data_IF_989377294598
#
_entry.id   IF_989377294598
#
_cell.length_a   1.000
_cell.length_b   1.000
_cell.length_c   1.000
_cell.angle_alpha   90.00
_cell.angle_beta   90.00
_cell.angle_gamma   90.00
#
_symmetry.space_group_name_H-M   'P 1'
#
loop_
_entity.id
_entity.type
_entity.pdbx_description
1 polymer ?
#
# COMPACT_ATOMS: atom_id res chain seq x y z
N UNK A 1 0.01 13.39 -0.58
CA UNK A 1 1.40 14.21 -0.95
C UNK A 1 0.83 15.55 -0.97
N UNK A 2 2.23 16.07 -0.74
CA UNK A 2 1.93 17.87 -0.91
C UNK A 2 1.91 17.76 -2.14
N UNK A 3 1.73 18.68 -2.74
CA UNK A 3 1.89 18.89 -4.36
C UNK A 3 3.06 19.77 -4.58
N UNK A 4 3.70 19.21 -5.68
CA UNK A 4 5.19 19.64 -6.22
C UNK A 4 4.94 21.00 -6.28
N UNK A 5 5.08 22.42 -5.63
CA UNK A 5 4.58 23.55 -6.03
C UNK A 5 5.78 23.92 -7.16
N UNK A 6 5.16 23.96 -8.55
CA UNK A 6 6.02 24.55 -9.39
C UNK A 6 6.63 26.14 -9.66
N UNK A 7 5.99 26.57 -8.74
CA UNK A 7 6.05 28.17 -8.14
C UNK A 7 7.22 28.91 -7.08
N UNK A 8 7.69 27.76 -6.90
CA UNK A 8 9.25 28.47 -6.00
C UNK A 8 10.14 28.46 -6.75
N UNK A 9 11.12 29.81 -6.64
CA UNK A 9 12.06 29.48 -7.26
C UNK A 9 12.88 28.36 -6.94
N UNK A 10 13.24 27.62 -7.86
CA UNK A 10 14.37 26.66 -7.28
C UNK A 10 15.54 27.25 -6.60
N UNK A 11 15.53 26.67 -5.22
CA UNK A 11 16.44 26.79 -4.13
C UNK A 11 16.57 25.31 -4.39
N UNK A 12 17.17 24.31 -5.43
CA UNK A 12 17.38 23.06 -5.50
C UNK A 12 18.12 22.39 -4.20
N UNK A 13 17.72 21.70 -3.47
CA UNK A 13 18.76 21.17 -2.13
C UNK A 13 20.33 21.36 -3.19
N UNK A 14 21.29 21.70 -2.38
CA UNK A 14 22.31 22.42 -2.71
C UNK A 14 22.89 20.81 -3.47
N UNK A 15 22.70 19.42 -3.02
CA UNK A 15 22.94 18.24 -3.75
C UNK A 15 21.95 17.17 -3.17
N UNK A 16 20.95 17.11 -4.44
CA UNK A 16 20.22 16.08 -4.42
C UNK A 16 20.91 14.14 -3.81
N UNK A 17 19.87 13.50 -3.32
CA UNK A 17 20.66 12.86 -2.52
C UNK A 17 19.72 11.29 -3.42
N UNK A 18 19.00 11.39 -4.36
CA UNK A 18 18.07 10.23 -4.73
C UNK A 18 18.73 8.66 -5.27
N UNK A 19 19.77 9.27 -5.83
CA UNK A 19 20.81 8.11 -6.52
C UNK A 19 21.36 7.23 -5.28
N UNK A 20 21.82 7.67 -3.84
CA UNK A 20 22.14 7.13 -2.99
C UNK A 20 21.28 6.42 -1.84
N UNK A 21 20.06 7.11 -1.78
CA UNK A 21 18.91 6.44 -1.13
C UNK A 21 18.16 5.40 -2.05
N UNK A 22 18.39 5.37 -3.25
CA UNK A 22 17.72 4.08 -4.33
C UNK A 22 18.75 3.21 -3.93
N UNK A 23 20.28 3.17 -4.01
CA UNK A 23 21.08 2.01 -3.85
C UNK A 23 20.77 1.48 -2.64
N UNK A 24 20.70 2.04 -0.95
CA UNK A 24 20.73 2.19 -0.18
C UNK A 24 19.76 1.27 0.55
N UNK A 25 18.49 1.00 -0.55
CA UNK A 25 16.95 0.49 -0.51
C UNK A 25 17.27 -1.10 -1.14
N UNK A 26 17.69 -0.85 -2.66
CA UNK A 26 18.29 -1.72 -2.96
C UNK A 26 19.00 -3.14 -2.42
N UNK A 27 20.03 -2.60 -1.72
CA UNK A 27 20.64 -3.47 -0.92
C UNK A 27 20.06 -3.98 0.45
N UNK A 28 18.95 -3.59 0.98
CA UNK A 28 18.45 -3.52 2.15
C UNK A 28 16.75 -4.49 1.57
N UNK A 29 16.71 -4.64 0.26
CA UNK A 29 15.90 -5.04 -0.41
C UNK A 29 16.78 -7.23 -0.87
N UNK A 30 18.01 -6.90 -0.74
CA UNK A 30 18.52 -7.98 -1.43
C UNK A 30 19.00 -8.89 -0.33
N UNK A 31 19.32 -8.00 1.04
CA UNK A 31 19.70 -9.03 2.43
C UNK A 31 18.35 -9.32 3.34
N UNK A 32 16.83 -8.84 2.54
CA UNK A 32 15.63 -9.79 3.40
C UNK A 32 15.34 -10.06 2.57
N UNK A 33 15.47 -11.34 1.73
CA UNK A 33 14.61 -12.68 1.16
C UNK A 33 13.92 -13.28 1.65
N UNK A 34 14.14 -13.77 3.62
CA UNK A 34 13.47 -14.68 4.15
C UNK A 34 12.56 -14.11 4.93
N UNK A 35 13.01 -12.57 5.22
CA UNK A 35 12.49 -11.78 5.70
C UNK A 35 10.54 -11.45 5.43
N UNK A 36 10.79 -11.29 3.54
CA UNK A 36 9.32 -11.32 3.29
C UNK A 36 8.33 -12.18 3.18
N UNK A 37 8.70 -13.36 3.26
CA UNK A 37 7.66 -14.46 3.11
C UNK A 37 7.07 -14.35 4.79
N UNK A 38 7.86 -14.07 5.75
CA UNK A 38 7.51 -13.99 7.52
C UNK A 38 6.61 -12.63 7.44
N UNK A 39 7.14 -11.44 6.84
CA UNK A 39 6.45 -10.53 6.39
C UNK A 39 4.93 -10.23 5.99
N UNK A 40 5.11 -11.03 4.76
CA UNK A 40 3.79 -11.63 4.19
C UNK A 40 2.56 -12.20 4.96
N UNK A 41 3.26 -13.54 5.60
CA UNK A 41 2.10 -14.02 6.99
C UNK A 41 1.80 -13.40 7.98
N UNK A 42 2.52 -12.59 8.34
CA UNK A 42 2.22 -11.86 9.42
C UNK A 42 0.97 -10.75 9.30
N UNK A 43 0.89 -9.65 7.83
CA UNK A 43 0.44 -9.06 7.27
C UNK A 43 -0.72 -9.38 7.24
N UNK A 44 -0.69 -11.00 6.27
CA UNK A 44 -2.49 -11.35 6.41
C UNK A 44 -2.75 -11.88 7.50
N UNK A 45 -2.29 -12.60 8.67
CA UNK A 45 -2.75 -12.56 10.14
C UNK A 45 -3.25 -11.66 10.64
N UNK A 46 -2.80 -10.52 10.55
CA UNK A 46 -3.02 -8.90 11.62
C UNK A 46 -3.58 -8.23 10.74
N UNK A 47 -4.15 -8.15 9.98
CA UNK A 47 -5.55 -7.42 8.45
C UNK A 47 -6.30 -7.85 9.24
N UNK A 48 -6.77 -9.47 9.68
CA UNK A 48 -8.02 -9.55 10.17
C UNK A 48 -8.17 -10.00 11.85
N UNK A 49 -7.25 -9.94 12.14
CA UNK A 49 -7.14 -9.87 14.01
C UNK A 49 -7.96 -8.28 14.21
N UNK A 50 -7.39 -7.36 13.41
CA UNK A 50 -7.71 -5.85 14.08
C UNK A 50 -8.66 -5.43 13.64
N UNK A 51 -9.61 -5.93 12.63
CA UNK A 51 -10.63 -5.98 11.44
C UNK A 51 -11.86 -5.67 12.55
N UNK A 52 -11.98 -6.10 13.52
CA UNK A 52 -12.85 -6.01 14.38
C UNK A 52 -13.71 -4.56 15.10
N UNK A 53 -13.00 -3.78 14.23
CA UNK A 53 -13.29 -2.38 14.81
C UNK A 53 -14.35 -1.53 14.12
N UNK A 54 -15.79 -0.85 14.78
CA UNK A 54 -16.27 0.08 13.35
C UNK A 54 -15.14 1.33 12.72
N UNK A 55 -15.78 1.99 12.42
CA UNK A 55 -14.81 3.15 11.44
C UNK A 55 -15.21 4.76 13.09
N UNK A 56 -14.03 4.59 13.47
CA UNK A 56 -14.32 6.17 14.12
C UNK A 56 -13.73 7.16 13.26
N UNK A 57 -14.41 8.42 13.66
CA UNK A 57 -13.87 9.72 12.74
C UNK A 57 -12.31 9.71 12.41
N UNK A 58 -12.05 10.39 10.91
CA UNK A 58 -10.92 10.91 10.82
C UNK A 58 -10.08 12.21 11.53
N UNK A 59 -8.92 11.92 12.38
CA UNK A 59 -8.38 12.79 12.52
C UNK A 59 -7.14 13.29 11.65
N UNK A 60 -7.29 15.11 11.29
CA UNK A 60 -6.68 15.54 10.09
C UNK A 60 -4.71 15.12 10.22
N UNK A 61 -4.31 15.14 8.97
CA UNK A 61 -3.31 14.75 9.08
C UNK A 61 -2.13 15.62 9.49
N UNK A 62 -1.48 15.28 10.64
CA UNK A 62 0.03 15.96 11.01
C UNK A 62 0.97 15.36 10.09
N UNK A 63 1.62 16.67 9.49
CA UNK A 63 2.60 16.45 8.44
C UNK A 63 4.19 17.07 8.98
N UNK A 64 4.99 15.51 9.50
CA UNK A 64 5.97 15.78 10.33
C UNK A 64 6.54 14.53 9.30
N UNK A 65 8.13 14.99 9.37
CA UNK A 65 9.47 14.37 8.91
C UNK A 65 9.75 13.77 10.11
N UNK A 66 8.91 12.70 10.73
CA UNK A 66 10.03 11.59 11.33
C UNK A 66 10.99 11.10 10.89
N UNK A 67 12.22 11.03 11.19
CA UNK A 67 12.71 9.99 10.77
C UNK A 67 13.12 8.86 11.35
N UNK A 68 12.64 7.72 10.71
CA UNK A 68 12.06 6.42 11.40
C UNK A 68 13.12 5.60 11.71
N UNK A 69 13.10 5.00 12.52
CA UNK A 69 14.04 3.17 12.82
C UNK A 69 12.37 2.40 12.31
N UNK A 70 12.85 1.59 11.99
CA UNK A 70 11.96 0.65 11.57
C UNK A 70 12.07 -0.60 12.68
N UNK A 71 11.58 0.07 13.73
CA UNK A 71 10.77 -0.94 14.90
C UNK A 71 10.13 -2.23 14.39
N UNK A 72 10.57 -3.43 14.42
CA UNK A 72 10.05 -4.40 13.86
C UNK A 72 9.05 -5.01 15.03
N UNK A 73 7.86 -4.73 15.05
CA UNK A 73 6.83 -5.41 15.89
C UNK A 73 6.64 -6.82 15.52
N UNK A 74 7.03 -7.39 16.69
CA UNK A 74 6.13 -9.47 16.50
C UNK A 74 4.57 -9.18 16.23
N UNK A 75 4.66 -10.64 15.66
CA UNK A 75 3.21 -11.48 15.33
C UNK A 75 2.18 -10.92 16.29
N UNK A 76 2.45 -11.27 17.51
CA UNK A 76 1.75 -11.00 19.04
C UNK A 76 1.48 -9.51 19.11
N UNK A 77 2.97 -8.87 19.37
CA UNK A 77 2.63 -7.07 19.39
C UNK A 77 1.61 -6.49 18.26
N UNK A 78 1.67 -6.60 17.05
CA UNK A 78 0.66 -5.87 16.29
C UNK A 78 -0.26 -6.63 15.93
N UNK A 79 -0.73 -7.82 16.86
CA UNK A 79 -2.17 -8.08 16.68
C UNK A 79 -2.95 -7.24 17.77
N UNK A 80 -2.63 -7.02 19.00
CA UNK A 80 -2.90 -6.12 19.98
C UNK A 80 -2.95 -4.62 19.76
N UNK A 81 -2.14 -4.00 18.59
CA UNK A 81 -2.80 -2.63 18.28
C UNK A 81 -4.31 -1.82 17.82
N UNK A 82 -4.37 -1.11 18.12
CA UNK A 82 -5.67 -0.78 18.16
C UNK A 82 -6.06 0.93 17.69
N UNK A 83 -6.85 1.27 17.12
CA UNK A 83 -7.07 2.66 16.31
C UNK A 83 -6.52 3.28 15.57
N UNK A 84 -5.44 4.42 16.36
CA UNK A 84 -4.65 4.66 15.59
C UNK A 84 -3.57 4.53 15.37
N UNK A 85 -3.36 3.54 16.13
CA UNK A 85 -1.78 2.73 16.35
C UNK A 85 -1.26 1.64 15.36
N UNK A 86 -2.73 0.60 15.16
CA UNK A 86 -3.36 0.17 13.93
C UNK A 86 -3.04 0.41 12.59
N UNK A 87 -3.81 1.66 12.88
CA UNK A 87 -3.53 2.88 11.35
C UNK A 87 -2.11 3.06 10.99
N UNK A 88 -1.52 3.55 12.05
CA UNK A 88 0.11 3.99 12.08
C UNK A 88 0.72 2.57 11.01
N UNK A 89 0.73 1.53 11.62
CA UNK A 89 1.20 0.27 11.51
C UNK A 89 0.87 -0.34 9.80
N UNK A 90 -0.14 -0.21 9.74
CA UNK A 90 -0.69 -0.52 8.61
C UNK A 90 -0.33 0.51 6.90
N UNK A 91 0.06 1.82 7.36
CA UNK A 91 0.42 2.81 6.55
C UNK A 91 1.83 2.38 6.75
N UNK A 92 2.93 1.58 7.42
CA UNK A 92 4.03 1.73 7.06
C UNK A 92 4.28 0.20 6.09
N UNK A 93 3.48 -0.36 6.08
CA UNK A 93 3.08 -1.43 5.44
C UNK A 93 3.58 -1.51 3.17
N UNK A 94 3.48 -0.65 2.89
CA UNK A 94 3.28 -0.10 1.46
C UNK A 94 4.60 0.83 1.10
N UNK A 95 5.12 0.18 -0.07
CA UNK A 95 6.43 1.15 -0.45
C UNK A 95 5.37 2.40 -1.58
N UNK A 96 6.21 3.60 -0.79
CA UNK A 96 5.59 4.85 -1.42
C UNK A 96 7.05 4.91 -2.47
N UNK A 97 6.28 5.96 -3.56
CA UNK A 97 6.99 6.52 -4.41
C UNK A 97 7.71 7.78 -4.07
N UNK A 98 9.05 8.26 -4.12
CA UNK A 98 9.41 9.40 -4.30
C UNK A 98 9.03 10.18 -5.76
N UNK A 99 9.09 11.43 -5.77
CA UNK A 99 9.04 12.18 -7.02
C UNK A 99 10.17 12.33 -7.62
N UNK A 100 10.68 11.65 -8.65
CA UNK A 100 11.65 11.45 -9.64
C UNK A 100 12.44 12.80 -9.90
N UNK A 101 13.32 13.54 -8.74
CA UNK A 101 14.31 14.84 -9.17
C UNK A 101 15.34 14.22 -10.12
N UNK A 102 16.21 13.64 -9.40
CA UNK A 102 17.45 13.14 -10.17
C UNK A 102 16.96 11.97 -11.38
N UNK A 103 17.36 11.80 -12.46
CA UNK A 103 16.86 11.03 -13.39
C UNK A 103 18.27 9.96 -13.29
N UNK A 104 17.64 8.76 -12.76
CA UNK A 104 18.82 7.85 -13.08
C UNK A 104 19.82 7.63 -14.45
N UNK A 105 21.19 7.63 -14.28
CA UNK A 105 21.90 7.54 -15.70
C UNK A 105 21.48 6.43 -16.52
N UNK A 106 20.58 5.14 -15.94
CA UNK A 106 20.56 3.90 -16.88
C UNK A 106 18.93 3.77 -16.74
N UNK A 107 18.17 4.60 -16.77
CA UNK A 107 16.54 4.65 -17.19
C UNK A 107 16.34 4.18 -18.09
N UNK A 108 16.66 4.10 -18.96
CA UNK A 108 15.94 2.85 -20.18
C UNK A 108 16.34 1.64 -20.05
N UNK A 109 17.50 1.18 -19.29
CA UNK A 109 18.05 -0.03 -19.04
C UNK A 109 17.02 -1.07 -18.40
N UNK A 110 17.22 -0.56 -16.89
CA UNK A 110 17.43 -0.81 -15.69
C UNK A 110 16.24 -0.44 -14.85
N UNK A 111 14.91 0.30 -15.90
CA UNK A 111 13.80 0.89 -15.05
C UNK A 111 12.43 0.56 -15.82
N UNK A 112 11.41 0.39 -15.39
CA UNK A 112 10.24 0.31 -16.20
C UNK A 112 8.79 1.21 -15.57
N UNK A 113 8.58 1.36 -16.44
CA UNK A 113 7.40 2.88 -16.34
C UNK A 113 6.05 2.24 -16.52
N UNK A 114 5.25 2.47 -15.90
CA UNK A 114 3.75 2.46 -15.65
C UNK A 114 2.64 3.66 -15.96
N UNK A 115 1.55 3.75 -16.23
CA UNK A 115 0.69 4.78 -16.35
C UNK A 115 -0.13 4.23 -15.63
N UNK A 116 0.04 5.14 -14.32
CA UNK A 116 -0.52 5.55 -13.25
C UNK A 116 -1.89 5.76 -13.41
N UNK A 117 -3.56 4.85 -13.38
CA UNK A 117 -4.80 5.39 -13.59
C UNK A 117 -5.41 5.96 -12.39
N UNK A 118 -6.25 6.93 -12.29
CA UNK A 118 -6.54 7.91 -11.21
C UNK A 118 -7.31 7.39 -10.16
N UNK A 119 -7.50 7.51 -9.25
CA UNK A 119 -8.08 6.45 -7.79
C UNK A 119 -7.34 7.09 -6.75
N UNK A 120 -7.90 5.94 -5.81
CA UNK A 120 -7.01 5.68 -4.38
C UNK A 120 -5.98 4.70 -4.22
N UNK A 121 -4.81 4.71 -3.86
CA UNK A 121 -4.04 3.76 -3.93
C UNK A 121 -4.57 2.91 -2.39
N UNK A 122 -4.21 1.62 -2.68
CA UNK A 122 -4.81 0.64 -1.42
C UNK A 122 -3.88 -0.38 -1.61
N UNK A 123 -3.59 -0.96 -0.31
CA UNK A 123 -3.11 -2.18 0.02
C UNK A 123 -4.44 -3.17 0.31
N UNK A 124 -4.06 -4.01 -0.64
CA UNK A 124 -5.06 -5.38 -0.35
C UNK A 124 -4.97 -6.90 0.08
N UNK A 125 -5.58 -7.09 0.82
CA UNK A 125 -4.90 -8.65 1.59
C UNK A 125 -6.67 -9.25 1.89
N UNK A 126 -6.29 -10.94 0.77
CA UNK A 126 -7.14 -11.83 1.19
C UNK A 126 -7.08 -12.65 2.16
N UNK A 127 -8.11 -13.41 2.79
CA UNK A 127 -7.54 -14.14 3.95
C UNK A 127 -9.04 -15.01 4.45
N UNK A 128 -9.07 -15.72 4.92
CA UNK A 128 -10.18 -16.21 5.78
C UNK A 128 -11.69 -16.13 5.19
N UNK A 129 -11.87 -16.22 3.88
CA UNK A 129 -13.01 -15.83 3.24
C UNK A 129 -13.10 -14.56 3.11
N UNK A 130 -12.51 -13.47 3.04
CA UNK A 130 -12.92 -11.86 2.70
C UNK A 130 -11.91 -11.06 2.29
N UNK A 131 -12.26 -10.00 1.88
CA UNK A 131 -10.91 -9.24 1.53
C UNK A 131 -10.93 -7.50 1.67
N UNK A 132 -10.05 -7.51 2.07
CA UNK A 132 -9.79 -6.09 2.73
C UNK A 132 -9.00 -5.63 2.21
N UNK A 133 -9.37 -4.04 2.01
CA UNK A 133 -8.57 -2.93 1.38
C UNK A 133 -8.35 -2.15 2.30
N UNK A 134 -6.99 -1.49 2.55
CA UNK A 134 -6.60 -0.30 3.29
C UNK A 134 -6.24 0.89 2.35
N UNK A 135 -6.53 1.84 3.31
CA UNK A 135 -5.49 3.05 2.19
C UNK A 135 -4.28 3.45 2.67
N UNK A 136 -3.67 4.19 2.14
CA UNK A 136 -1.91 4.80 2.61
C UNK A 136 -1.87 5.30 4.34
N UNK A 137 -2.94 5.77 4.57
CA UNK A 137 -2.72 6.00 5.99
C UNK A 137 -3.05 5.11 7.42
N UNK A 138 -3.59 3.45 6.43
CA UNK A 138 -4.04 2.37 7.05
C UNK A 138 -5.80 2.20 7.06
N UNK A 139 -6.08 3.58 7.08
CA UNK A 139 -7.40 3.14 7.31
C UNK A 139 -8.33 2.03 6.59
N UNK A 140 -9.26 1.70 7.02
CA UNK A 140 -9.96 0.85 6.31
C UNK A 140 -10.71 1.30 4.86
N UNK A 141 -10.73 0.93 3.78
CA UNK A 141 -11.29 1.67 2.94
C UNK A 141 -12.88 0.48 2.60
N UNK A 142 -12.88 -0.82 1.94
CA UNK A 142 -13.28 -1.66 2.17
C UNK A 142 -13.44 -2.93 2.97
N UNK A 143 -14.05 -3.96 2.72
CA UNK A 143 -14.81 -5.02 2.90
C UNK A 143 -15.45 -5.62 2.15
N UNK A 144 -14.79 -6.94 1.21
CA UNK A 144 -15.84 -7.15 0.42
C UNK A 144 -14.96 -8.68 0.24
N UNK A 145 -16.22 -9.80 -0.34
CA UNK A 145 -16.13 -11.00 -0.98
C UNK A 145 -15.36 -10.81 -2.29
N UNK A 146 -14.05 -11.61 -2.66
CA UNK A 146 -13.48 -11.27 -3.96
C UNK A 146 -13.07 -12.93 -4.79
N UNK A 147 -12.54 -12.67 -5.92
CA UNK A 147 -12.34 -13.98 -6.46
C UNK A 147 -10.70 -14.44 -6.36
N UNK A 148 -9.81 -13.46 -5.28
CA UNK A 148 -8.74 -13.41 -4.93
C UNK A 148 -8.60 -15.15 -3.69
N UNK A 149 -7.77 -15.98 -3.89
CA UNK A 149 -7.38 -17.11 -3.24
C UNK A 149 -7.85 -16.69 -1.65
N UNK A 150 -8.54 -17.40 -0.98
CA UNK A 150 -9.48 -16.99 0.04
C UNK A 150 -9.95 -15.93 0.08
N UNK A 151 -10.60 -15.21 -0.84
CA UNK A 151 -11.49 -13.82 -0.49
C UNK A 151 -13.00 -13.61 -0.22
N UNK A 152 -13.52 -14.78 -0.83
CA UNK A 152 -14.62 -15.35 -0.45
C UNK A 152 -14.99 -17.08 0.31
N UNK A 153 -15.88 -17.09 0.90
CA UNK A 153 -16.71 -18.11 1.43
C UNK A 153 -17.35 -19.04 -0.03
N UNK A 154 -16.62 -20.24 -0.25
CA UNK A 154 -17.58 -20.89 -1.31
C UNK A 154 -17.67 -22.45 -0.75
N UNK A 155 -18.00 -23.57 -1.11
CA UNK A 155 -18.11 -24.25 -0.82
C UNK A 155 -17.09 -25.62 -1.53
N UNK A 156 -16.86 -24.71 -1.96
CA UNK A 156 -15.47 -25.89 -2.91
C UNK A 156 -14.61 -25.64 -2.17
N UNK A 157 -13.78 -24.62 -1.19
CA UNK A 157 -12.64 -24.28 -0.58
C UNK A 157 -13.03 -24.56 1.57
N UNK A 158 -13.49 -25.93 1.28
CA UNK A 158 -13.89 -26.69 2.67
C UNK A 158 -12.84 -27.24 3.43
N UNK A 159 -11.72 -27.13 3.24
CA UNK A 159 -10.41 -27.60 3.54
C UNK A 159 -9.00 -26.31 4.08
N UNK A 160 -9.07 -26.01 5.39
CA UNK A 160 -7.50 -25.64 5.51
C UNK A 160 -6.48 -24.86 4.74
N UNK A 161 -6.75 -24.32 3.78
CA UNK A 161 -5.55 -23.39 3.06
C UNK A 161 -5.47 -22.23 3.79
N UNK A 162 -4.29 -22.62 4.44
CA UNK A 162 -3.37 -21.24 4.86
C UNK A 162 -3.05 -19.97 3.65
N UNK A 163 -3.59 -19.97 2.80
CA UNK A 163 -3.19 -19.42 1.40
C UNK A 163 -3.78 -18.19 1.51
N UNK A 164 -3.19 -17.10 1.05
CA UNK A 164 -3.43 -15.73 1.59
C UNK A 164 -3.20 -14.82 -0.06
N UNK A 165 -3.70 -13.99 -0.33
CA UNK A 165 -2.61 -12.68 -1.10
C UNK A 165 -3.02 -11.59 -0.78
N UNK A 166 -1.72 -10.43 -0.54
CA UNK A 166 -1.47 -9.71 -0.37
C UNK A 166 -1.05 -9.07 -2.08
N UNK A 167 -1.65 -7.54 -2.06
CA UNK A 167 -1.60 -6.69 -3.52
C UNK A 167 -1.20 -5.15 -2.99
N UNK A 168 -0.81 -4.44 -3.84
CA UNK A 168 -1.23 -3.03 -3.84
C UNK A 168 -1.57 -2.74 -5.30
N UNK A 169 -2.49 -1.95 -4.62
CA UNK A 169 -3.96 -2.09 -5.99
C UNK A 169 -4.07 -0.38 -5.92
N UNK A 170 -4.31 0.53 -7.15
CA UNK A 170 -5.17 1.20 -6.78
C UNK A 170 -6.95 1.31 -7.02
N UNK A 171 -7.35 1.59 -6.09
CA UNK A 171 -9.37 1.76 -6.31
C UNK A 171 -9.60 2.83 -7.19
N UNK A 172 -9.94 2.97 -8.50
CA UNK A 172 -10.84 3.81 -9.38
C UNK A 172 -12.48 3.64 -9.48
N UNK A 173 -12.55 4.89 -8.67
CA UNK A 173 -14.24 4.92 -8.33
C UNK A 173 -14.60 5.82 -10.09
N UNK A 174 -14.84 4.58 -10.68
CA UNK A 174 -15.99 4.84 -12.00
C UNK A 174 -17.73 5.59 -11.30
N UNK A 175 -17.52 6.86 -11.57
CA UNK A 175 -18.62 7.30 -11.65
C UNK A 175 -19.47 6.83 -12.84
N UNK A 176 -20.54 6.33 -12.64
CA UNK A 176 -21.57 5.58 -13.36
C UNK A 176 -21.74 6.11 -14.66
N UNK A 177 -21.32 7.45 -14.95
CA UNK A 177 -21.39 8.44 -16.18
C UNK A 177 -20.80 8.89 -17.19
N UNK A 178 -19.25 8.04 -16.81
CA UNK A 178 -18.28 7.88 -17.59
C UNK A 178 -18.16 6.59 -18.56
N UNK A 179 -18.70 5.19 -17.74
CA UNK A 179 -19.11 4.33 -18.88
C UNK A 179 -20.00 4.62 -19.59
N UNK A 180 -21.53 5.17 -19.60
CA UNK A 180 -22.25 5.49 -20.80
C UNK A 180 -21.11 6.68 -21.99
N UNK A 181 -20.32 7.27 -21.14
CA UNK A 181 -19.62 8.42 -22.48
C UNK A 181 -17.91 7.27 -23.23
N UNK A 182 -17.94 6.14 -22.73
CA UNK A 182 -16.98 5.49 -22.82
C UNK A 182 -17.59 4.16 -23.52
N UNK A 183 -18.63 4.21 -23.74
CA UNK A 183 -19.74 3.55 -24.95
C UNK A 183 -19.89 4.11 -26.20
N UNK A 184 -20.36 5.23 -26.04
CA UNK A 184 -20.68 6.00 -27.30
C UNK A 184 -19.37 6.74 -28.09
N UNK A 185 -18.32 6.36 -27.58
CA UNK A 185 -17.28 6.67 -28.53
C UNK A 185 -16.21 5.86 -28.87
N UNK A 186 -17.09 4.53 -28.97
CA UNK A 186 -16.48 3.34 -29.70
C UNK A 186 -17.43 2.49 -30.71
N UNK A 187 -18.69 3.63 -31.11
CA UNK A 187 -19.42 3.44 -32.15
C UNK A 187 -18.86 4.62 -33.70
#
# INVERSE_FOLDING_TARGET
MAPHDLRRPFKRPLISDQERRRQQSLLRQAQNRLDAQRQARFLASTAFSLSSQTPEPEPEPVNEPEVYQKEELDVLEASKLKGAEARKWFAKQLMLPEWMIDIPENLANDWFVFARPSGKRCFVVSSNGTTISRLRNGSILHRFPSKLPNGARTKEVSSASNSYSILDCIFHEVLLGELQACRDRCL
#
